data_IF_637254955466
#
_entry.id   IF_637254955466
#
_cell.length_a   1.000
_cell.length_b   1.000
_cell.length_c   1.000
_cell.angle_alpha   90.00
_cell.angle_beta   90.00
_cell.angle_gamma   90.00
#
_symmetry.space_group_name_H-M   'P 1'
#
loop_
_entity.id
_entity.type
_entity.pdbx_description
1 polymer ?
#
# COMPACT_ATOMS: atom_id res chain seq x y z
N UNK A 1 8.02 -27.70 -16.79
CA UNK A 1 7.75 -27.59 -15.66
C UNK A 1 8.70 -28.05 -14.90
N UNK A 2 8.69 -26.44 -13.55
CA UNK A 2 9.25 -26.94 -12.62
C UNK A 2 9.11 -28.50 -11.46
N UNK A 3 10.09 -29.02 -11.72
CA UNK A 3 10.04 -30.23 -11.19
C UNK A 3 9.24 -29.99 -9.17
N UNK A 4 8.72 -30.83 -8.41
CA UNK A 4 8.18 -30.68 -7.18
C UNK A 4 9.56 -29.88 -6.22
N UNK A 5 10.72 -30.87 -6.51
CA UNK A 5 12.07 -29.94 -5.59
C UNK A 5 12.61 -28.55 -6.06
N UNK A 6 12.10 -28.28 -7.39
CA UNK A 6 12.34 -27.00 -7.78
C UNK A 6 11.64 -25.80 -6.99
N UNK A 7 10.23 -26.09 -6.80
CA UNK A 7 9.34 -25.69 -6.05
C UNK A 7 9.48 -25.43 -4.57
N UNK A 8 9.81 -26.64 -4.28
CA UNK A 8 10.16 -26.31 -2.58
C UNK A 8 11.58 -25.50 -2.32
N UNK A 9 12.80 -25.88 -2.93
CA UNK A 9 13.76 -25.03 -3.00
C UNK A 9 12.78 -23.47 -3.06
N UNK A 10 12.02 -23.23 -3.92
CA UNK A 10 11.70 -22.02 -4.02
C UNK A 10 10.98 -21.10 -3.13
N UNK A 11 10.66 -22.14 -2.35
CA UNK A 11 9.37 -21.65 -1.01
C UNK A 11 10.34 -20.95 -0.19
N UNK A 12 11.22 -22.26 0.25
CA UNK A 12 12.63 -22.55 0.94
C UNK A 12 13.35 -20.63 1.23
N UNK A 13 13.76 -20.66 0.10
CA UNK A 13 13.87 -19.44 -0.60
C UNK A 13 13.22 -18.14 0.25
N UNK A 14 12.35 -17.89 -0.50
CA UNK A 14 11.15 -16.85 -0.14
C UNK A 14 10.73 -16.39 0.99
N UNK A 15 10.76 -17.95 1.90
CA UNK A 15 10.76 -17.48 3.21
C UNK A 15 12.46 -17.20 4.03
N UNK A 16 13.39 -17.36 3.49
CA UNK A 16 14.92 -16.70 4.14
C UNK A 16 14.76 -15.44 3.86
N UNK A 17 14.45 -14.95 2.67
CA UNK A 17 13.75 -13.66 2.27
C UNK A 17 13.19 -12.62 2.52
N UNK A 18 11.89 -13.70 3.56
CA UNK A 18 11.25 -13.03 4.45
C UNK A 18 11.72 -12.40 5.77
N UNK A 19 12.89 -13.43 5.90
CA UNK A 19 13.50 -13.20 7.52
C UNK A 19 14.93 -12.19 7.19
N UNK A 20 15.22 -11.82 5.96
CA UNK A 20 16.21 -11.13 5.92
C UNK A 20 16.21 -9.59 6.30
N UNK A 21 17.45 -9.30 6.74
CA UNK A 21 18.05 -7.87 6.88
C UNK A 21 17.94 -7.21 5.45
N UNK A 22 17.26 -7.44 4.42
CA UNK A 22 17.55 -6.67 2.91
C UNK A 22 16.52 -5.51 2.70
N UNK A 23 16.39 -4.18 2.27
CA UNK A 23 15.50 -3.61 2.23
C UNK A 23 14.49 -4.15 1.19
N UNK A 24 12.87 -3.35 1.30
CA UNK A 24 12.07 -4.30 0.91
C UNK A 24 12.39 -4.21 -0.66
N UNK A 25 13.16 -3.11 -1.30
CA UNK A 25 12.94 -3.26 -3.03
C UNK A 25 13.79 -4.56 -3.05
N UNK A 26 14.99 -4.62 -2.35
CA UNK A 26 16.25 -5.68 -2.93
C UNK A 26 14.98 -7.10 -2.42
N UNK A 27 14.60 -7.47 -1.65
CA UNK A 27 13.56 -8.73 -0.97
C UNK A 27 12.69 -8.94 -2.08
N UNK A 28 11.99 -7.78 -3.03
CA UNK A 28 10.89 -8.01 -4.32
C UNK A 28 11.42 -8.32 -5.47
N UNK A 29 13.08 -7.73 -6.00
CA UNK A 29 13.46 -7.94 -7.20
C UNK A 29 13.96 -9.65 -6.83
N UNK A 30 15.01 -9.66 -5.50
CA UNK A 30 15.37 -11.35 -5.81
C UNK A 30 14.07 -12.08 -5.56
N UNK A 31 12.77 -11.83 -4.93
CA UNK A 31 11.57 -12.76 -4.71
C UNK A 31 11.19 -13.04 -6.55
N UNK A 32 11.68 -12.14 -6.85
CA UNK A 32 10.36 -12.17 -8.76
C UNK A 32 12.07 -12.83 -9.08
N UNK A 33 12.91 -12.94 -8.85
CA UNK A 33 14.01 -13.30 -9.43
C UNK A 33 13.62 -15.41 -9.34
N UNK A 34 13.32 -15.40 -8.24
CA UNK A 34 13.13 -17.12 -7.88
C UNK A 34 11.97 -17.37 -8.18
N UNK A 35 10.91 -16.68 -8.40
CA UNK A 35 9.63 -17.24 -9.13
C UNK A 35 9.79 -17.13 -10.41
N UNK A 36 10.11 -16.26 -10.89
CA UNK A 36 10.30 -16.08 -12.65
C UNK A 36 11.26 -16.90 -13.06
N UNK A 37 12.10 -18.27 -12.23
CA UNK A 37 12.93 -18.89 -12.62
C UNK A 37 11.97 -20.80 -12.13
N UNK A 38 11.08 -20.52 -11.89
CA UNK A 38 10.09 -21.65 -11.46
C UNK A 38 8.81 -21.68 -11.74
N UNK A 39 8.58 -20.50 -12.30
CA UNK A 39 6.57 -20.31 -13.14
C UNK A 39 7.08 -20.36 -14.34
N UNK A 40 7.74 -19.60 -14.83
CA UNK A 40 8.22 -18.59 -16.01
C UNK A 40 6.91 -17.98 -16.66
N UNK A 41 7.22 -16.72 -15.84
CA UNK A 41 6.42 -15.61 -16.75
C UNK A 41 7.26 -14.35 -17.41
N UNK A 42 6.91 -13.73 -18.55
CA UNK A 42 7.74 -12.93 -19.29
C UNK A 42 7.71 -11.20 -18.53
N UNK A 43 6.76 -11.06 -17.42
CA UNK A 43 6.74 -9.99 -17.16
C UNK A 43 6.27 -9.69 -16.13
N UNK A 44 6.24 -8.56 -14.95
CA UNK A 44 5.49 -8.81 -13.79
C UNK A 44 5.68 -7.15 -13.32
N UNK A 45 4.57 -7.26 -11.91
CA UNK A 45 4.27 -5.53 -11.67
C UNK A 45 4.13 -5.63 -10.34
N UNK A 46 4.68 -5.45 -8.96
CA UNK A 46 4.35 -5.87 -7.44
C UNK A 46 4.07 -4.09 -7.45
N UNK A 47 2.80 -3.49 -7.05
CA UNK A 47 2.37 -2.41 -6.49
C UNK A 47 2.09 -3.07 -4.81
N UNK A 48 2.88 -1.60 -3.73
CA UNK A 48 2.26 -1.44 -2.83
C UNK A 48 0.67 -1.79 -2.22
N UNK A 49 0.45 -1.78 -1.49
CA UNK A 49 -1.32 -1.63 -0.70
C UNK A 49 -1.37 -0.73 0.57
N UNK A 50 -2.16 0.39 0.19
CA UNK A 50 -2.85 0.74 1.33
C UNK A 50 -3.50 -0.07 2.20
N UNK A 51 -3.05 -0.72 3.38
CA UNK A 51 -3.65 -1.90 3.78
C UNK A 51 -5.37 -1.87 4.65
N UNK A 52 -5.64 -0.29 4.01
CA UNK A 52 -6.76 -0.13 5.41
C UNK A 52 -8.04 0.35 3.79
N UNK A 53 -7.18 0.94 2.81
CA UNK A 53 -7.93 1.41 1.82
C UNK A 53 -7.88 0.33 -0.01
N UNK A 54 -6.88 -0.91 0.55
CA UNK A 54 -6.66 -1.55 -0.40
C UNK A 54 -6.54 -0.85 -1.95
N UNK A 55 -5.83 0.60 -2.10
CA UNK A 55 -5.60 1.46 -2.92
C UNK A 55 -3.77 1.04 -3.41
N UNK A 56 -3.44 0.12 -4.47
CA UNK A 56 -2.21 0.02 -5.37
C UNK A 56 -1.54 1.69 -5.08
N UNK A 57 -0.35 1.29 -3.96
CA UNK A 57 0.30 2.30 -3.99
C UNK A 57 1.28 2.12 -5.42
N UNK A 58 2.71 2.97 -4.82
CA UNK A 58 3.80 2.81 -5.52
C UNK A 58 4.57 1.19 -5.05
N UNK A 59 5.20 1.02 -6.26
CA UNK A 59 5.72 -0.25 -6.56
C UNK A 59 6.81 -0.81 -7.54
N UNK A 60 7.83 -1.48 -7.83
CA UNK A 60 8.06 -1.85 -8.76
C UNK A 60 7.79 -3.10 -10.21
N UNK A 61 7.89 -2.12 -11.10
CA UNK A 61 7.35 -2.96 -12.57
C UNK A 61 8.16 -3.14 -13.15
N UNK A 62 8.30 -4.40 -13.68
CA UNK A 62 9.24 -4.65 -15.56
C UNK A 62 7.68 -4.24 -16.72
N UNK A 63 6.74 -4.32 -16.32
CA UNK A 63 6.00 -4.06 -17.16
C UNK A 63 5.20 -3.02 -16.84
N UNK A 64 5.25 -1.78 -17.63
CA UNK A 64 4.54 -1.17 -18.01
C UNK A 64 3.52 -0.92 -18.85
N UNK A 65 2.57 -0.13 -18.79
CA UNK A 65 1.22 -0.16 -19.28
C UNK A 65 1.39 1.20 -20.66
N UNK A 66 2.43 1.97 -19.53
CA UNK A 66 2.35 3.19 -20.81
C UNK A 66 1.12 4.04 -20.36
N UNK A 67 0.63 4.90 -21.43
CA UNK A 67 -0.27 5.78 -21.34
C UNK A 67 -1.84 5.04 -21.31
N UNK A 68 -1.59 3.93 -21.15
CA UNK A 68 -2.97 3.08 -20.95
C UNK A 68 -3.28 2.92 -19.67
N UNK A 69 -2.23 3.20 -17.96
CA UNK A 69 -2.23 3.08 -16.91
C UNK A 69 -3.71 3.59 -16.24
N UNK A 70 -4.07 4.47 -16.53
CA UNK A 70 -5.22 5.23 -16.35
C UNK A 70 -6.77 4.41 -16.49
N UNK A 71 -6.46 3.68 -17.83
CA UNK A 71 -7.58 3.10 -18.13
C UNK A 71 -7.48 1.40 -17.25
N UNK A 72 -6.62 0.94 -17.30
CA UNK A 72 -5.93 -0.37 -16.64
C UNK A 72 -6.65 -0.31 -15.57
N UNK A 73 -6.40 0.80 -14.48
CA UNK A 73 -6.87 0.93 -13.26
C UNK A 73 -8.52 1.38 -13.02
N UNK A 74 -8.76 2.32 -14.27
CA UNK A 74 -10.31 2.38 -13.96
C UNK A 74 -10.98 0.86 -14.19
N UNK A 75 -10.58 0.47 -15.21
CA UNK A 75 -11.31 -0.48 -15.39
C UNK A 75 -11.36 -2.03 -13.75
N UNK A 76 -10.18 -2.21 -13.11
CA UNK A 76 -9.77 -2.93 -12.49
C UNK A 76 -10.58 -2.58 -10.91
N UNK A 77 -10.49 -1.11 -11.28
CA UNK A 77 -11.18 -0.62 -9.59
C UNK A 77 -12.81 -0.25 -9.66
N UNK A 78 -13.58 0.25 -10.92
CA UNK A 78 -14.79 0.01 -11.22
C UNK A 78 -15.93 -1.07 -11.02
N UNK A 79 -15.24 -2.22 -10.76
CA UNK A 79 -15.90 -3.21 -10.38
C UNK A 79 -16.58 -4.02 -11.44
N UNK A 80 -16.73 -5.62 -11.29
CA UNK A 80 -17.02 -6.10 -12.19
C UNK A 80 -15.75 -7.01 -13.31
N UNK A 81 -14.38 -6.79 -12.70
CA UNK A 81 -13.16 -7.26 -13.29
C UNK A 81 -13.30 -8.88 -12.31
N UNK A 82 -12.23 -9.86 -13.29
CA UNK A 82 -11.92 -10.66 -13.13
C UNK A 82 -10.69 -10.83 -12.48
N UNK A 83 -10.36 -11.45 -11.63
CA UNK A 83 -8.89 -11.58 -10.59
C UNK A 83 -8.79 -9.81 -10.13
N UNK A 84 -9.38 -8.74 -9.84
CA UNK A 84 -9.16 -7.60 -9.39
C UNK A 84 -8.29 -7.75 -8.22
N UNK A 85 -7.50 -7.10 -7.78
CA UNK A 85 -6.51 -6.65 -7.23
C UNK A 85 -7.24 -6.64 -5.54
N UNK A 86 -7.96 -5.64 -5.05
CA UNK A 86 -8.90 -5.60 -4.32
C UNK A 86 -9.71 -6.68 -3.58
N UNK A 87 -10.73 -7.15 -4.74
CA UNK A 87 -10.94 -8.58 -4.46
C UNK A 87 -10.20 -10.01 -4.10
N UNK A 88 -9.25 -9.96 -4.41
CA UNK A 88 -8.48 -11.13 -4.34
C UNK A 88 -8.13 -10.85 -3.02
N UNK A 89 -7.71 -9.38 -2.68
CA UNK A 89 -7.28 -9.02 -1.15
C UNK A 89 -8.06 -9.61 -0.11
N UNK A 90 -9.60 -9.70 -0.42
CA UNK A 90 -10.12 -10.22 0.63
C UNK A 90 -11.00 -11.79 0.73
N UNK A 91 -10.44 -12.54 -0.13
CA UNK A 91 -10.56 -13.92 -0.23
C UNK A 91 -10.06 -14.69 0.50
N UNK A 92 -10.46 -16.06 1.30
CA UNK A 92 -9.81 -16.90 1.56
C UNK A 92 -8.69 -17.54 1.22
N UNK A 93 -8.92 -17.53 -0.48
CA UNK A 93 -7.52 -17.69 -1.13
C UNK A 93 -7.22 -16.41 -1.95
N UNK A 94 -6.13 -16.03 -1.38
CA UNK A 94 -5.64 -14.16 -2.21
C UNK A 94 -5.28 -14.28 -3.14
N UNK A 95 -5.60 -15.61 -4.62
CA UNK A 95 -4.39 -15.57 -5.20
C UNK A 95 -5.72 -16.36 -6.37
N UNK A 96 -5.40 -15.61 -7.58
CA UNK A 96 -6.09 -15.78 -9.01
C UNK A 96 -5.33 -15.70 -10.37
N UNK A 97 -6.00 -16.53 -11.48
CA UNK A 97 -5.64 -15.83 -13.00
C UNK A 97 -6.84 -15.54 -13.31
N UNK A 98 -6.81 -14.55 -14.50
CA UNK A 98 -7.74 -14.10 -15.54
C UNK A 98 -8.04 -15.51 -16.38
N UNK A 99 -7.15 -16.35 -16.54
CA UNK A 99 -7.80 -17.49 -17.37
C UNK A 99 -8.85 -18.17 -16.61
N UNK A 100 -8.29 -18.75 -15.04
CA UNK A 100 -9.27 -19.44 -13.98
C UNK A 100 -10.51 -18.44 -13.79
N UNK A 101 -10.27 -17.55 -13.62
CA UNK A 101 -11.21 -16.90 -13.55
C UNK A 101 -12.44 -16.64 -14.56
N UNK A 102 -12.18 -16.68 -15.87
CA UNK A 102 -13.01 -16.80 -16.74
C UNK A 102 -13.37 -17.65 -17.44
N UNK A 103 -12.74 -18.79 -16.86
CA UNK A 103 -13.24 -20.42 -17.28
C UNK A 103 -12.31 -20.61 -19.13
N UNK A 104 -11.58 -19.53 -19.04
CA UNK A 104 -10.64 -19.60 -20.69
C UNK A 104 -11.02 -18.39 -21.41
N UNK A 105 -12.50 -17.84 -21.59
CA UNK A 105 -12.63 -17.07 -21.74
C UNK A 105 -12.35 -15.37 -21.20
N UNK A 106 -11.25 -15.44 -21.99
CA UNK A 106 -10.63 -13.51 -21.21
C UNK A 106 -11.18 -12.48 -21.68
N UNK A 107 -11.86 -12.48 -22.65
CA UNK A 107 -12.98 -11.42 -23.19
C UNK A 107 -13.95 -10.89 -22.08
N UNK A 108 -14.34 -12.12 -21.25
CA UNK A 108 -14.98 -12.20 -19.79
C UNK A 108 -14.32 -10.37 -18.70
N UNK A 109 -13.27 -10.17 -18.97
CA UNK A 109 -12.23 -8.97 -18.23
C UNK A 109 -12.64 -8.17 -19.33
N UNK A 110 -13.31 -6.80 -18.99
CA UNK A 110 -12.95 -5.58 -19.87
C UNK A 110 -11.89 -5.02 -19.99
N UNK A 111 -10.73 -5.24 -18.33
CA UNK A 111 -9.23 -4.59 -18.67
C UNK A 111 -8.38 -5.90 -19.82
N UNK A 112 -8.74 -7.24 -19.77
CA UNK A 112 -8.06 -7.95 -20.68
C UNK A 112 -8.69 -7.63 -21.92
N UNK A 113 -9.74 -7.61 -22.22
CA UNK A 113 -9.85 -7.21 -24.06
C UNK A 113 -9.85 -5.78 -24.39
N UNK A 114 -10.08 -4.63 -23.44
CA UNK A 114 -9.42 -3.22 -23.95
C UNK A 114 -7.82 -2.94 -23.81
N UNK A 115 -7.16 -3.44 -23.15
CA UNK A 115 -6.16 -3.39 -22.51
C UNK A 115 -5.22 -4.17 -22.64
N UNK A 116 -5.44 -5.35 -22.01
CA UNK A 116 -4.10 -6.71 -21.95
C UNK A 116 -3.62 -7.00 -22.97
N UNK A 117 -5.02 -7.36 -23.75
CA UNK A 117 -4.91 -7.97 -25.17
C UNK A 117 -3.54 -6.84 -26.10
N UNK A 118 -4.00 -6.27 -26.22
CA UNK A 118 -3.45 -5.10 -26.95
C UNK A 118 -2.04 -4.79 -26.47
N UNK A 119 -1.89 -5.11 -25.69
CA UNK A 119 0.14 -4.89 -25.09
C UNK A 119 0.42 -6.48 -25.09
N UNK A 120 0.13 -7.31 -25.69
CA UNK A 120 0.14 -8.80 -25.74
C UNK A 120 0.22 -9.46 -24.65
N UNK A 121 -0.89 -9.51 -23.74
CA UNK A 121 -0.74 -10.46 -22.19
C UNK A 121 -1.45 -11.21 -22.93
N UNK A 122 -2.04 -12.62 -22.41
CA UNK A 122 -2.25 -13.94 -22.78
C UNK A 122 -3.12 -14.32 -21.72
N UNK A 123 -2.14 -14.24 -20.46
CA UNK A 123 -2.68 -14.45 -18.79
C UNK A 123 -1.96 -13.35 -18.17
N UNK A 124 -2.78 -13.05 -17.08
CA UNK A 124 -2.10 -12.64 -16.05
C UNK A 124 -2.59 -13.53 -14.31
N UNK A 125 -1.54 -13.75 -13.58
CA UNK A 125 -1.44 -14.30 -12.59
C UNK A 125 -1.72 -12.80 -11.42
N UNK A 126 -2.67 -13.25 -10.03
CA UNK A 126 -2.36 -12.07 -9.33
C UNK A 126 -2.29 -12.77 -7.94
N UNK A 127 -1.44 -12.33 -6.47
CA UNK A 127 -1.79 -12.55 -5.50
C UNK A 127 -1.39 -11.55 -4.24
N UNK A 128 -1.98 -11.67 -3.57
CA UNK A 128 -2.28 -10.58 -2.22
C UNK A 128 -1.11 -10.86 -1.51
N UNK A 129 -0.09 -10.08 -1.00
CA UNK A 129 0.53 -10.53 -0.12
C UNK A 129 0.38 -9.72 1.35
N UNK A 130 -0.15 -10.58 1.89
CA UNK A 130 -0.90 -10.50 3.20
C UNK A 130 -0.82 -11.22 4.41
N UNK A 131 -0.70 -10.00 5.62
CA UNK A 131 -0.70 -10.76 6.70
C UNK A 131 -2.16 -10.82 8.30
N UNK A 132 -2.03 -10.85 9.48
CA UNK A 132 -3.03 -10.82 10.14
C UNK A 132 -3.05 -9.22 10.03
N UNK A 133 -2.09 -8.46 9.76
CA UNK A 133 -2.38 -6.86 10.26
C UNK A 133 -2.41 -6.34 8.92
N UNK A 134 -2.42 -6.76 7.67
CA UNK A 134 -3.55 -6.27 6.37
C UNK A 134 -2.71 -6.98 4.95
N UNK A 135 -2.59 -6.12 3.70
CA UNK A 135 -2.42 -6.19 2.91
C UNK A 135 -1.57 -5.62 2.48
N UNK A 136 -0.06 -5.97 1.87
CA UNK A 136 0.93 -4.92 1.56
C UNK A 136 0.93 -4.73 0.42
N UNK A 137 0.35 -5.14 -0.45
CA UNK A 137 0.87 -5.31 -1.88
C UNK A 137 0.45 -6.52 -2.75
N UNK A 138 0.51 -6.47 -4.10
CA UNK A 138 0.23 -7.76 -4.52
C UNK A 138 1.36 -8.26 -5.61
N UNK A 139 1.67 -8.95 -5.80
CA UNK A 139 2.75 -9.91 -6.90
C UNK A 139 1.77 -9.76 -8.80
N UNK A 140 1.78 -9.01 -9.16
CA UNK A 140 1.22 -9.61 -11.01
C UNK A 140 2.37 -10.33 -11.51
N UNK A 141 2.04 -11.06 -12.41
CA UNK A 141 2.99 -11.79 -13.46
C UNK A 141 2.21 -12.08 -14.35
N UNK A 142 2.84 -11.73 -15.61
CA UNK A 142 2.02 -11.93 -16.99
C UNK A 142 2.81 -12.66 -17.82
N UNK A 143 2.09 -13.66 -18.62
CA UNK A 143 2.47 -14.77 -19.88
C UNK A 143 1.98 -14.11 -21.01
N UNK A 144 3.08 -14.33 -22.36
CA UNK A 144 2.65 -13.48 -23.44
C UNK A 144 1.16 -14.14 -23.99
N UNK A 145 1.00 -13.92 -25.22
CA UNK A 145 -0.28 -14.05 -25.82
C UNK A 145 0.70 -15.63 -26.86
N UNK A 146 -0.19 -16.81 -26.68
CA UNK A 146 -0.19 -18.16 -26.97
C UNK A 146 0.81 -18.72 -26.26
N UNK A 147 1.26 -18.56 -24.70
CA UNK A 147 1.59 -19.28 -23.63
C UNK A 147 0.60 -19.83 -23.20
N UNK A 148 1.30 -21.05 -22.61
CA UNK A 148 0.18 -21.72 -21.50
C UNK A 148 -0.42 -20.62 -20.49
N UNK A 149 -1.62 -20.74 -19.85
CA UNK A 149 -2.22 -20.38 -18.47
C UNK A 149 -1.44 -20.90 -17.59
N UNK A 150 -1.36 -20.04 -16.67
CA UNK A 150 -1.44 -20.32 -15.53
C UNK A 150 -1.84 -21.17 -14.59
N UNK A 151 -1.31 -22.87 -14.19
CA UNK A 151 -1.60 -23.63 -13.70
C UNK A 151 -1.95 -23.40 -12.27
N UNK A 152 -2.86 -24.42 -11.82
CA UNK A 152 -2.97 -24.83 -10.03
C UNK A 152 -1.74 -24.83 -9.24
N UNK A 153 -0.79 -25.27 -9.55
CA UNK A 153 1.24 -25.29 -8.92
C UNK A 153 1.80 -24.03 -9.35
N UNK A 154 1.36 -23.00 -10.24
CA UNK A 154 2.00 -21.96 -10.36
C UNK A 154 1.50 -20.88 -9.44
N UNK A 155 0.04 -21.01 -9.30
CA UNK A 155 -1.16 -20.43 -8.35
C UNK A 155 -0.56 -20.62 -6.67
N UNK A 156 -0.62 -22.00 -6.25
CA UNK A 156 -0.18 -21.99 -5.36
C UNK A 156 1.48 -21.69 -4.68
N UNK A 157 2.44 -21.88 -5.59
CA UNK A 157 3.43 -20.98 -5.30
C UNK A 157 3.63 -19.96 -4.55
N UNK A 158 2.61 -19.04 -5.76
CA UNK A 158 2.46 -17.66 -6.15
C UNK A 158 1.83 -17.77 -4.42
N UNK A 159 0.60 -18.36 -4.35
CA UNK A 159 0.28 -18.11 -2.87
C UNK A 159 0.97 -17.82 -1.74
N UNK A 160 1.85 -18.74 -1.79
CA UNK A 160 2.69 -19.13 -1.21
C UNK A 160 3.75 -17.87 -0.59
N UNK A 161 4.17 -17.55 -1.72
CA UNK A 161 5.21 -16.12 -1.81
C UNK A 161 4.33 -14.76 -1.54
N UNK A 162 3.31 -14.93 -1.85
CA UNK A 162 2.46 -13.87 -1.30
C UNK A 162 2.52 -13.75 0.36
N UNK A 163 2.01 -15.36 0.99
CA UNK A 163 2.21 -15.37 2.48
C UNK A 163 3.42 -15.09 2.86
N UNK A 164 4.62 -15.60 2.79
CA UNK A 164 5.90 -15.52 3.02
C UNK A 164 6.65 -14.06 3.31
N UNK A 165 5.90 -13.32 2.24
CA UNK A 165 6.82 -12.29 1.92
C UNK A 165 5.99 -10.55 2.77
N UNK A 166 4.62 -10.90 3.35
CA UNK A 166 4.26 -10.25 3.97
C UNK A 166 4.75 -9.45 4.63
N UNK A 167 5.59 -10.13 5.63
CA UNK A 167 5.83 -9.49 6.24
C UNK A 167 7.46 -8.48 6.24
N UNK A 168 8.11 -8.68 5.13
CA UNK A 168 9.03 -8.24 4.61
C UNK A 168 8.55 -6.75 4.09
N UNK A 169 7.17 -6.85 2.89
CA UNK A 169 7.01 -5.50 2.83
C UNK A 169 6.17 -4.70 3.19
N UNK A 170 5.52 -5.35 4.67
CA UNK A 170 4.97 -4.55 5.76
C UNK A 170 6.20 -3.59 6.75
N UNK A 171 7.03 -4.60 7.11
CA UNK A 171 9.01 -3.64 7.44
C UNK A 171 9.32 -2.46 6.72
N UNK A 172 9.07 -2.34 5.30
CA UNK A 172 9.23 -1.67 4.53
C UNK A 172 8.02 0.14 4.73
N UNK A 173 7.34 -0.11 5.61
CA UNK A 173 6.69 1.21 5.84
C UNK A 173 7.04 2.09 6.91
N UNK A 174 7.95 1.17 7.82
CA UNK A 174 8.26 1.67 8.91
C UNK A 174 9.95 1.82 8.28
N UNK A 175 10.22 1.95 7.72
CA UNK A 175 11.49 2.61 7.06
C UNK A 175 11.66 3.96 7.27
N UNK A 176 13.53 4.21 8.53
CA UNK A 176 13.03 5.34 8.35
C UNK A 176 13.24 6.08 7.04
N UNK A 177 12.81 6.90 6.88
CA UNK A 177 13.05 8.25 5.69
C UNK A 177 13.64 9.51 6.17
N UNK A 178 14.94 9.86 5.50
CA UNK A 178 16.07 11.05 5.30
C UNK A 178 15.27 12.55 5.89
N UNK A 179 15.06 12.80 7.43
CA UNK A 179 14.41 13.85 7.67
C UNK A 179 14.61 14.61 7.16
N UNK A 180 13.98 15.37 6.07
CA UNK A 180 14.42 16.60 5.74
C UNK A 180 12.88 17.32 5.90
N UNK A 181 13.74 18.66 6.70
CA UNK A 181 12.38 19.50 7.33
C UNK A 181 11.90 19.93 6.02
N UNK A 182 10.68 20.33 5.66
CA UNK A 182 9.59 20.67 4.75
C UNK A 182 8.93 21.97 5.31
N UNK A 183 8.93 22.86 4.14
CA UNK A 183 8.04 23.95 4.60
C UNK A 183 6.74 23.53 4.07
N UNK A 184 5.42 24.19 5.72
CA UNK A 184 4.08 23.99 4.87
C UNK A 184 3.73 24.00 3.68
N UNK A 185 3.52 23.09 3.00
CA UNK A 185 3.00 23.13 1.56
C UNK A 185 1.29 23.48 1.35
N UNK A 186 0.85 24.61 1.21
CA UNK A 186 -0.85 24.44 0.57
C UNK A 186 -1.20 22.82 0.29
N UNK A 187 -2.32 22.82 0.36
CA UNK A 187 -2.87 21.57 -0.35
C UNK A 187 -3.06 21.79 -1.90
N UNK A 188 -2.54 20.85 -2.46
CA UNK A 188 -3.22 20.73 -3.96
C UNK A 188 -4.21 20.38 -4.63
N UNK A 189 -4.83 20.88 -5.66
CA UNK A 189 -6.28 20.07 -6.04
C UNK A 189 -6.17 20.17 -7.11
N UNK A 190 -6.26 18.91 -8.27
CA UNK A 190 -6.92 18.59 -9.43
C UNK A 190 -8.06 17.94 -9.62
N UNK A 191 -8.73 18.63 -10.97
CA UNK A 191 -10.02 18.11 -11.30
C UNK A 191 -9.69 17.49 -12.18
N UNK A 192 -10.59 16.20 -12.18
CA UNK A 192 -10.18 15.35 -13.38
C UNK A 192 -12.08 15.36 -14.07
N UNK A 193 -12.02 15.35 -15.27
CA UNK A 193 -13.30 14.95 -15.78
C UNK A 193 -13.42 13.43 -15.64
N UNK A 194 -14.31 12.60 -16.22
CA UNK A 194 -15.48 11.88 -16.07
C UNK A 194 -14.77 10.42 -16.53
N UNK A 195 -14.00 10.93 -17.59
CA UNK A 195 -12.88 9.94 -18.95
C UNK A 195 -11.42 9.93 -17.64
N UNK A 196 -11.26 10.22 -16.61
CA UNK A 196 -10.13 11.01 -15.60
C UNK A 196 -9.14 11.62 -16.45
N UNK A 197 -9.09 12.39 -17.64
CA UNK A 197 -8.23 13.41 -18.23
C UNK A 197 -8.10 14.29 -17.04
N UNK A 198 -7.42 15.03 -16.40
CA UNK A 198 -6.96 16.19 -15.90
C UNK A 198 -7.86 17.43 -16.79
N UNK A 199 -8.89 18.21 -16.12
CA UNK A 199 -9.61 19.31 -16.28
C UNK A 199 -8.90 20.54 -16.13
N UNK A 200 -8.07 20.72 -14.71
CA UNK A 200 -7.48 21.58 -14.24
C UNK A 200 -6.93 21.66 -12.67
N UNK A 201 -6.00 21.83 -12.52
CA UNK A 201 -4.96 22.08 -11.18
C UNK A 201 -5.05 23.19 -10.37
N UNK A 202 -4.97 23.18 -9.54
CA UNK A 202 -3.86 24.18 -8.82
C UNK A 202 -2.53 24.72 -8.63
N UNK A 203 -1.72 25.76 -8.82
CA UNK A 203 -0.56 25.67 -8.61
C UNK A 203 0.43 25.04 -8.17
N UNK A 204 -0.17 24.62 -6.57
CA UNK A 204 0.54 23.77 -5.13
C UNK A 204 0.12 22.36 -5.78
N UNK A 205 -0.38 21.79 -6.82
CA UNK A 205 -0.78 20.27 -6.87
C UNK A 205 0.40 19.95 -7.83
N UNK A 206 1.34 20.24 -8.61
CA UNK A 206 2.83 20.25 -9.28
C UNK A 206 3.41 20.17 -8.46
N UNK A 207 3.96 20.55 -7.31
CA UNK A 207 4.67 19.97 -5.81
C UNK A 207 4.27 18.61 -5.37
N UNK A 208 3.39 18.59 -5.54
CA UNK A 208 2.71 17.37 -4.69
C UNK A 208 2.72 15.88 -5.73
N UNK A 209 2.39 16.06 -6.76
CA UNK A 209 2.64 15.27 -8.26
C UNK A 209 3.60 14.86 -7.71
N UNK A 210 5.03 15.80 -7.72
CA UNK A 210 6.65 15.57 -7.90
C UNK A 210 6.76 15.19 -6.32
N UNK A 211 6.45 15.32 -6.04
CA UNK A 211 6.78 14.11 -4.65
C UNK A 211 6.32 13.14 -4.35
N UNK A 212 5.52 12.34 -5.49
CA UNK A 212 4.73 11.03 -5.21
C UNK A 212 5.98 10.64 -6.18
N UNK A 213 6.05 9.00 -5.63
CA UNK A 213 7.46 8.17 -6.26
C UNK A 213 6.56 7.81 -7.60
N UNK A 214 7.58 7.97 -8.66
CA UNK A 214 7.69 7.55 -10.38
C UNK A 214 6.84 8.61 -10.99
N UNK A 215 6.48 10.08 -10.29
CA UNK A 215 5.78 11.21 -10.82
C UNK A 215 6.61 11.41 -12.46
N UNK A 216 7.98 11.54 -12.49
CA UNK A 216 8.47 11.64 -13.86
C UNK A 216 8.37 10.16 -14.63
N UNK A 217 7.99 9.26 -14.57
CA UNK A 217 7.81 8.51 -15.67
C UNK A 217 6.52 8.32 -15.80
N UNK A 218 5.20 8.58 -15.03
CA UNK A 218 4.12 9.41 -15.41
C UNK A 218 3.88 10.47 -16.15
N UNK A 219 5.01 11.33 -16.00
CA UNK A 219 5.00 12.87 -16.74
C UNK A 219 5.29 12.64 -18.26
N UNK A 220 6.24 11.79 -18.27
CA UNK A 220 6.62 11.41 -19.69
C UNK A 220 5.43 10.89 -20.82
N UNK A 221 4.49 10.40 -20.16
CA UNK A 221 3.36 9.33 -20.66
C UNK A 221 2.10 10.56 -20.65
N UNK A 222 2.39 11.90 -20.09
CA UNK A 222 1.41 12.93 -19.90
C UNK A 222 -0.02 12.69 -19.17
N UNK A 223 0.45 11.52 -18.09
CA UNK A 223 -0.40 11.22 -17.50
C UNK A 223 -0.63 11.44 -15.67
N UNK A 224 -1.40 11.47 -14.90
CA UNK A 224 -0.97 11.52 -13.45
C UNK A 224 -0.42 9.94 -12.69
N UNK A 225 0.40 10.35 -11.66
CA UNK A 225 0.98 8.83 -10.98
C UNK A 225 0.18 7.95 -10.85
N UNK A 226 0.11 6.63 -10.99
CA UNK A 226 -0.65 6.01 -10.81
C UNK A 226 -2.11 5.93 -9.90
N UNK A 227 -1.49 5.97 -8.82
CA UNK A 227 -2.36 5.81 -7.27
C UNK A 227 -3.44 6.98 -7.50
N UNK A 228 -4.14 7.93 -8.12
CA UNK A 228 -5.00 9.25 -8.27
C UNK A 228 -5.82 8.32 -8.92
N UNK A 229 -6.05 7.35 -10.07
CA UNK A 229 -6.91 6.86 -10.87
C UNK A 229 -7.99 5.66 -9.99
N UNK A 230 -7.00 5.12 -9.27
CA UNK A 230 -8.13 3.81 -8.51
C UNK A 230 -8.65 4.86 -7.14
N UNK A 231 -8.25 5.93 -6.87
CA UNK A 231 -8.64 6.57 -6.23
C UNK A 231 -9.98 7.73 -6.59
N UNK A 232 -9.74 8.12 -7.79
CA UNK A 232 -10.88 9.03 -8.53
C UNK A 232 -12.22 8.01 -8.87
N UNK A 233 -11.56 6.52 -9.29
CA UNK A 233 -12.74 5.50 -10.35
C UNK A 233 -13.35 5.68 -8.96
N UNK A 234 -13.09 5.21 -7.79
CA UNK A 234 -13.84 4.86 -6.38
C UNK A 234 -14.67 6.02 -6.18
N UNK A 235 -14.08 7.20 -6.27
CA UNK A 235 -15.08 8.36 -5.42
C UNK A 235 -16.41 8.77 -6.72
N UNK A 236 -16.30 8.49 -8.00
CA UNK A 236 -16.75 8.32 -9.19
C UNK A 236 -18.32 7.26 -8.89
N UNK A 237 -17.16 6.43 -8.62
CA UNK A 237 -18.59 4.91 -8.42
C UNK A 237 -19.20 4.87 -7.20
N UNK A 238 -19.25 6.17 -6.14
CA UNK A 238 -19.69 5.85 -4.91
C UNK A 238 -19.74 5.42 -3.86
N UNK A 239 -18.19 4.93 -4.00
CA UNK A 239 -17.72 4.05 -2.86
C UNK A 239 -17.74 5.28 -1.52
N UNK A 240 -17.37 4.53 -0.47
CA UNK A 240 -17.77 5.33 0.81
C UNK A 240 -16.17 6.35 0.80
N UNK A 241 -16.23 7.94 1.47
CA UNK A 241 -15.35 8.51 1.28
C UNK A 241 -14.06 8.12 1.94
N UNK A 242 -14.08 7.23 2.90
CA UNK A 242 -13.07 6.02 3.48
C UNK A 242 -12.68 5.33 2.44
N UNK A 243 -12.90 5.15 1.64
CA UNK A 243 -12.29 3.87 0.30
C UNK A 243 -12.11 4.98 -0.73
N UNK A 244 -12.15 6.18 -1.18
CA UNK A 244 -11.69 6.92 -2.06
C UNK A 244 -10.42 8.00 -1.47
N UNK A 245 -9.47 7.07 -0.87
CA UNK A 245 -8.56 7.96 -0.16
C UNK A 245 -7.35 6.80 -0.11
N UNK A 246 -5.93 7.18 -0.22
CA UNK A 246 -5.07 6.14 0.37
C UNK A 246 -3.62 7.59 0.60
N UNK A 247 -2.84 6.51 1.54
CA UNK A 247 -1.79 7.13 2.26
C UNK A 247 -0.35 7.10 0.89
N UNK A 248 -0.06 7.11 0.53
CA UNK A 248 1.33 7.01 0.14
C UNK A 248 3.18 7.56 0.38
N UNK A 249 4.00 7.53 0.54
CA UNK A 249 5.23 7.84 1.14
C UNK A 249 6.02 8.28 -0.04
N UNK A 250 5.82 9.99 -0.36
CA UNK A 250 6.99 11.13 -0.56
C UNK A 250 8.46 10.32 -1.02
N UNK A 251 8.56 10.63 -1.60
CA UNK A 251 10.35 10.67 -1.96
C UNK A 251 11.09 11.35 -1.23
N UNK A 252 10.53 12.23 -0.81
CA UNK A 252 11.40 13.14 0.11
C UNK A 252 10.74 12.38 1.56
N UNK A 253 10.15 11.27 2.11
CA UNK A 253 9.39 10.97 2.91
C UNK A 253 8.27 10.94 4.09
N UNK A 254 7.72 12.36 3.21
CA UNK A 254 6.36 12.50 4.08
C UNK A 254 5.67 11.72 3.69
N UNK A 255 4.53 11.86 4.47
CA UNK A 255 3.21 11.15 4.07
C UNK A 255 2.60 12.05 3.41
N UNK A 256 1.57 11.26 2.30
CA UNK A 256 0.98 12.43 1.51
C UNK A 256 -0.57 12.02 1.43
N UNK A 257 -1.34 12.44 1.75
CA UNK A 257 -2.71 11.79 1.45
C UNK A 257 -3.47 12.47 -0.13
N UNK A 258 -3.94 11.19 -0.50
CA UNK A 258 -4.46 12.00 -1.75
C UNK A 258 -5.72 11.10 -1.63
N UNK A 259 -7.16 12.33 -1.56
CA UNK A 259 -8.37 12.19 -1.53
C UNK A 259 -9.13 12.28 -2.55
N UNK A 260 -10.30 11.59 -3.25
CA UNK A 260 -10.85 12.28 -4.10
C UNK A 260 -12.68 11.97 -3.73
N UNK A 261 -13.13 13.33 -3.86
CA UNK A 261 -15.04 13.06 -4.00
C UNK A 261 -15.49 14.24 -5.44
N UNK A 262 -16.58 13.50 -6.25
CA UNK A 262 -17.20 14.08 -7.04
C UNK A 262 -17.40 15.37 -6.47
N UNK A 263 -17.29 16.36 -7.78
CA UNK A 263 -17.96 17.72 -8.14
C UNK A 263 -19.29 17.82 -7.57
N UNK A 264 -19.97 18.63 -6.89
CA UNK A 264 -21.23 18.67 -7.10
C UNK A 264 -21.77 20.05 -7.78
N UNK A 265 -23.03 20.22 -8.15
CA UNK A 265 -23.29 21.39 -8.57
C UNK A 265 -24.13 21.23 -9.90
N UNK A 266 -24.62 22.73 -10.73
CA UNK A 266 -25.20 22.50 -11.66
C UNK A 266 -24.48 22.23 -12.82
N UNK A 267 -24.70 21.42 -13.38
CA UNK A 267 -23.45 20.42 -14.57
C UNK A 267 -22.31 20.39 -14.09
N UNK A 268 -22.28 20.33 -12.88
CA UNK A 268 -20.37 20.02 -12.19
C UNK A 268 -20.34 18.17 -12.46
N UNK A 269 -19.33 18.11 -13.53
CA UNK A 269 -19.44 16.17 -13.65
C UNK A 269 -17.73 16.61 -13.97
N UNK A 270 -17.02 16.09 -12.74
CA UNK A 270 -15.99 15.67 -12.49
C UNK A 270 -15.52 15.36 -11.42
N UNK A 271 -14.11 14.82 -10.77
CA UNK A 271 -13.58 14.65 -9.46
C UNK A 271 -12.53 15.51 -9.29
N UNK A 272 -12.93 16.20 -7.66
CA UNK A 272 -11.92 16.31 -6.88
C UNK A 272 -10.58 15.54 -6.29
N UNK A 273 -9.59 15.77 -7.08
CA UNK A 273 -8.48 15.14 -6.03
C UNK A 273 -7.67 16.51 -5.26
N UNK A 274 -7.57 15.73 -3.86
CA UNK A 274 -7.31 16.98 -2.75
C UNK A 274 -5.49 16.36 -2.62
N UNK A 275 -4.34 16.53 -2.79
CA UNK A 275 -2.87 16.61 -2.57
C UNK A 275 -2.95 17.03 -1.27
N UNK A 276 -2.69 16.59 -0.18
CA UNK A 276 -1.76 17.13 1.08
C UNK A 276 -0.86 16.80 2.00
N UNK A 277 -0.15 16.64 2.56
CA UNK A 277 0.29 16.22 3.98
C UNK A 277 -0.88 15.42 4.62
N UNK A 278 0.07 13.68 5.10
CA UNK A 278 -1.29 13.71 6.10
C UNK A 278 -1.17 13.78 7.59
N UNK A 279 -2.48 14.16 7.95
CA UNK A 279 -2.37 14.49 9.82
C UNK A 279 -1.91 12.96 10.17
N UNK A 280 -1.03 13.43 11.23
CA UNK A 280 -1.07 11.94 12.58
C UNK A 280 -2.27 11.33 12.54
N UNK A 281 -3.18 11.56 12.72
CA UNK A 281 -4.27 10.65 13.13
C UNK A 281 -4.49 9.78 11.59
N UNK A 282 -4.34 10.51 10.38
CA UNK A 282 -4.37 9.69 9.53
C UNK A 282 -3.75 8.46 9.10
N UNK A 283 -2.31 8.86 9.42
CA UNK A 283 -1.02 8.08 9.52
C UNK A 283 -1.33 6.94 10.65
N UNK A 284 -1.90 7.42 11.98
CA UNK A 284 -1.85 6.27 13.24
C UNK A 284 -2.10 5.01 13.08
N UNK A 285 -3.77 4.09 12.29
CA UNK A 285 -3.51 3.07 11.87
C UNK A 285 -2.88 2.66 11.00
N UNK A 286 -2.12 2.83 9.97
CA UNK A 286 -1.37 2.45 9.32
C UNK A 286 0.00 2.20 9.74
N UNK A 287 0.88 2.55 10.49
CA UNK A 287 1.77 2.74 11.55
C UNK A 287 1.56 1.67 12.34
N UNK A 288 0.43 1.35 12.97
CA UNK A 288 0.39 0.36 13.80
C UNK A 288 -0.14 -0.82 13.25
N UNK A 289 -0.74 -0.67 12.32
CA UNK A 289 -0.32 -2.17 11.56
C UNK A 289 1.07 -2.49 11.09
N UNK A 290 1.71 -1.30 10.64
CA UNK A 290 3.28 -1.93 9.97
C UNK A 290 4.40 -2.41 11.05
N UNK A 291 3.82 -1.85 12.20
CA UNK A 291 4.49 -2.36 13.47
C UNK A 291 3.78 -3.59 14.14
N UNK A 292 3.27 -3.96 13.54
CA UNK A 292 2.37 -5.04 13.85
C UNK A 292 1.50 -4.90 15.53
N UNK A 293 1.09 -3.58 15.69
CA UNK A 293 0.88 -4.00 17.26
C UNK A 293 -0.67 -4.89 17.48
N UNK A 294 -0.70 -5.48 18.43
CA UNK A 294 -1.94 -6.21 18.59
C UNK A 294 -3.50 -4.88 19.13
N UNK A 295 -4.73 -5.14 19.00
CA UNK A 295 -5.79 -4.46 19.40
C UNK A 295 -5.50 -3.71 20.90
N UNK A 296 -4.77 -4.80 22.02
CA UNK A 296 -4.44 -4.06 23.26
C UNK A 296 -3.27 -3.14 23.28
N UNK A 297 -2.37 -3.32 22.71
CA UNK A 297 -1.01 -2.21 22.41
C UNK A 297 -1.32 -1.16 21.27
N UNK A 298 -2.20 -0.78 20.61
CA UNK A 298 -3.28 0.17 19.97
C UNK A 298 -3.95 1.09 20.34
N UNK A 299 -4.69 0.20 21.30
CA UNK A 299 -5.24 1.08 22.56
C UNK A 299 -4.68 1.95 23.47
N UNK A 300 -3.15 1.24 23.85
CA UNK A 300 -1.96 1.74 25.21
C UNK A 300 -1.86 2.90 24.21
N UNK A 301 -0.99 2.47 23.00
CA UNK A 301 -0.85 3.67 22.00
C UNK A 301 -1.73 4.97 22.11
N UNK A 302 -2.79 4.60 21.46
CA UNK A 302 -3.65 5.56 20.94
C UNK A 302 -3.82 6.50 22.13
N UNK A 303 -4.02 5.86 23.37
CA UNK A 303 -3.93 6.75 24.75
C UNK A 303 -2.84 7.76 25.26
N UNK A 304 -1.80 7.23 24.77
CA UNK A 304 -0.32 7.92 25.02
C UNK A 304 -0.31 9.23 24.25
N UNK A 305 -0.45 8.70 22.82
CA UNK A 305 -0.65 10.21 21.80
C UNK A 305 -1.93 10.89 22.12
N UNK A 306 -3.28 10.84 23.07
CA UNK A 306 -3.59 11.59 23.43
C UNK A 306 -3.30 12.49 24.54
N UNK A 307 -2.44 12.10 25.03
CA UNK A 307 -1.76 12.76 25.98
C UNK A 307 -2.01 12.28 27.37
N UNK A 308 -2.62 11.05 27.59
CA UNK A 308 -3.10 10.34 28.96
C UNK A 308 -1.39 10.10 30.02
N UNK A 309 -1.71 9.89 30.78
CA UNK A 309 -0.42 9.59 31.75
C UNK A 309 -1.00 8.05 31.71
N UNK A 310 -0.04 7.14 32.40
CA UNK A 310 -0.23 5.45 32.94
C UNK A 310 -1.03 5.44 33.80
N UNK A 311 -1.26 6.28 34.73
CA UNK A 311 -2.82 6.35 35.68
C UNK A 311 -3.75 6.56 35.25
N UNK A 312 -4.07 7.38 33.95
CA UNK A 312 -5.29 7.89 33.15
C UNK A 312 -5.53 6.36 32.30
N UNK A 313 -4.66 5.56 31.13
CA UNK A 313 -4.80 4.41 30.25
C UNK A 313 -4.93 3.18 31.49
N UNK A 314 -4.64 3.44 32.85
CA UNK A 314 -4.73 2.17 33.38
C UNK A 314 -6.68 2.55 34.01
N UNK A 315 -6.57 3.59 34.09
CA UNK A 315 -8.43 3.96 34.59
C UNK A 315 -9.29 3.80 33.15
N UNK A 316 -9.05 4.50 31.81
CA UNK A 316 -9.61 4.33 30.70
C UNK A 316 -10.03 2.58 30.17
N UNK A 317 -8.74 1.92 30.23
CA UNK A 317 -8.98 0.81 29.65
C UNK A 317 -9.02 -0.42 30.31
N UNK A 318 -9.14 -0.09 31.45
CA UNK A 318 -9.94 -0.99 33.27
C UNK A 318 -8.93 -2.44 32.75
N UNK A 319 -7.58 -1.64 32.85
CA UNK A 319 -6.21 -2.78 33.18
C UNK A 319 -5.52 -2.75 34.50
N UNK A 320 -4.67 -3.23 34.61
CA UNK A 320 -3.67 -2.96 35.77
C UNK A 320 -2.42 -1.79 35.26
N UNK A 321 -1.67 -1.53 36.34
CA UNK A 321 -0.43 -0.68 35.73
C UNK A 321 0.63 -1.28 35.74
N UNK A 322 1.02 -2.85 36.04
CA UNK A 322 1.66 -3.66 35.26
C UNK A 322 1.43 -4.22 33.92
N UNK A 323 0.53 -4.62 33.63
CA UNK A 323 -0.07 -4.70 32.36
C UNK A 323 0.04 -3.83 31.36
N UNK A 324 -0.22 -2.50 32.13
CA UNK A 324 0.00 -1.21 31.02
C UNK A 324 1.39 -1.22 30.81
N UNK A 325 2.37 -1.82 31.71
CA UNK A 325 3.87 -1.39 31.53
C UNK A 325 4.28 -2.91 30.71
N UNK A 326 3.90 -3.86 30.63
CA UNK A 326 3.73 -5.03 29.67
C UNK A 326 3.36 -4.69 28.33
N UNK A 327 2.59 -3.83 28.08
CA UNK A 327 2.45 -3.39 26.83
C UNK A 327 3.06 -2.65 26.38
N UNK A 328 3.47 -1.48 26.46
CA UNK A 328 4.44 -0.41 26.76
C UNK A 328 5.99 -0.78 26.13
N UNK A 329 6.35 -2.12 27.20
CA UNK A 329 7.44 -3.09 26.90
C UNK A 329 7.53 -3.75 25.52
N UNK A 330 6.40 -4.36 25.23
CA UNK A 330 6.46 -4.63 23.91
C UNK A 330 6.16 -3.94 22.76
N UNK A 331 5.92 -2.99 22.81
CA UNK A 331 5.97 -2.11 21.73
C UNK A 331 6.82 -1.28 21.45
N UNK A 332 7.44 -1.10 22.20
CA UNK A 332 8.83 -0.05 22.43
C UNK A 332 9.66 -1.56 21.83
N UNK A 333 9.46 -2.63 21.76
CA UNK A 333 10.81 -3.88 21.15
C UNK A 333 10.07 -3.53 19.60
N UNK A 334 8.55 -3.53 19.30
CA UNK A 334 7.99 -4.11 17.89
C UNK A 334 8.20 -2.42 17.32
N UNK A 335 8.36 -1.15 17.76
CA UNK A 335 8.65 0.31 17.22
C UNK A 335 9.68 0.18 17.07
N UNK A 336 11.01 -0.52 17.77
CA UNK A 336 12.26 -0.15 18.04
C UNK A 336 12.67 1.18 18.66
N UNK A 337 12.26 1.73 19.41
CA UNK A 337 12.10 2.58 20.59
C UNK A 337 12.79 2.69 21.66
N UNK A 338 13.35 3.40 22.87
CA UNK A 338 14.06 3.17 24.15
C UNK A 338 12.97 4.21 25.26
N UNK A 339 12.06 4.80 24.59
CA UNK A 339 11.15 5.75 25.64
C UNK A 339 10.19 6.19 25.08
N UNK A 340 9.33 6.96 25.95
CA UNK A 340 7.99 7.02 25.50
C UNK A 340 7.86 8.60 24.84
N UNK A 341 9.12 9.07 25.07
CA UNK A 341 8.90 10.48 23.75
C UNK A 341 9.73 9.73 22.66
N UNK A 342 10.30 9.19 21.88
CA UNK A 342 10.72 8.46 21.25
C UNK A 342 9.27 7.79 20.46
N UNK A 343 8.63 6.95 21.33
CA UNK A 343 7.27 6.25 20.49
C UNK A 343 5.83 7.68 20.27
N UNK A 344 6.36 8.46 20.97
CA UNK A 344 5.37 9.58 20.64
C UNK A 344 5.84 10.67 19.26
N UNK A 345 7.02 10.64 18.90
CA UNK A 345 7.73 11.36 17.85
C UNK A 345 7.17 10.22 16.94
N UNK A 346 7.65 8.96 16.97
CA UNK A 346 7.20 8.08 15.64
C UNK A 346 5.85 8.18 15.19
N UNK A 347 4.67 8.52 16.20
CA UNK A 347 3.32 8.54 15.85
C UNK A 347 2.87 9.55 15.58
N UNK A 348 3.30 10.81 16.02
CA UNK A 348 3.10 12.25 15.92
C UNK A 348 3.55 12.89 14.90
N UNK A 349 3.01 14.03 13.86
CA UNK A 349 3.97 14.40 12.94
C UNK A 349 5.07 15.48 13.83
N UNK A 350 6.20 15.64 13.37
CA UNK A 350 6.43 16.78 13.62
C UNK A 350 6.01 17.96 13.56
N UNK A 351 5.27 18.78 14.62
CA UNK A 351 4.21 19.79 14.72
C UNK A 351 5.24 20.92 14.92
N UNK A 352 4.96 21.72 14.09
CA UNK A 352 6.17 23.33 13.55
C UNK A 352 5.45 23.72 15.13
N UNK A 353 5.09 23.21 16.21
CA UNK A 353 5.41 23.47 17.49
C UNK A 353 6.42 23.26 18.28
N UNK A 354 7.72 24.12 18.36
CA UNK A 354 8.75 23.91 19.04
C UNK A 354 8.18 23.19 20.40
N UNK A 355 8.38 21.63 20.50
CA UNK A 355 8.58 21.54 21.33
C UNK A 355 9.31 21.63 22.56
N UNK A 356 9.15 22.73 23.50
CA UNK A 356 9.75 23.27 24.41
C UNK A 356 10.20 21.51 25.46
N UNK A 357 11.41 21.15 25.04
CA UNK A 357 11.58 19.69 25.92
C UNK A 357 12.16 20.53 27.48
N UNK A 358 11.28 21.10 27.87
CA UNK A 358 11.89 21.81 29.38
C UNK A 358 10.11 21.26 30.15
N UNK A 359 9.07 20.70 30.07
CA UNK A 359 7.80 20.71 30.30
C UNK A 359 7.47 19.28 30.66
N UNK A 360 7.66 18.14 30.32
CA UNK A 360 8.09 16.74 30.92
C UNK A 360 8.72 16.49 32.02
N UNK A 361 8.47 16.14 33.10
CA UNK A 361 9.19 15.87 34.04
C UNK A 361 9.67 14.16 33.90
N UNK A 362 10.68 14.07 33.45
CA UNK A 362 11.80 13.00 33.01
C UNK A 362 11.72 11.41 34.06
N UNK A 363 10.27 11.02 33.85
CA UNK A 363 10.55 9.54 34.50
C UNK A 363 11.65 8.89 34.58
N UNK A 364 12.69 8.19 34.64
CA UNK A 364 13.72 7.03 34.51
C UNK A 364 12.92 6.29 34.49
N UNK A 365 12.48 5.23 33.60
CA UNK A 365 12.17 3.44 33.97
C UNK A 365 13.25 3.25 35.08
N UNK A 366 13.10 3.08 36.10
CA UNK A 366 13.98 2.49 37.29
C UNK A 366 13.83 0.83 36.97
N UNK A 367 14.74 -0.22 36.88
CA UNK A 367 15.13 -1.33 36.82
C UNK A 367 13.95 -2.45 37.60
#
# INVERSE_FOLDING_TARGET
>A
MASDRGRGRCRERLERLAGSALDRESVQLEAIGDLRRVIGFDRWCWPLADPRTLIPLSGLAEHDYGPNVPRVLELEYSGGDLAAMDVLARRSSPVGSLARESGGDLARSPRWDEVLRQVGIGDEAVVACRDPFGCWGWIKAYRGKGERPFDDDDLELLASAGSSLSSALRRGFTAAAPGIAHEPTAPGVIVLKPDLSVASRTAGAGTWIEALPAAKLFAVWGILPAIVYPVATRARDGGSAAGARALERGVDGRWVAIEAAPLEGDGATGIAITLRAAAPAETFDLLCRAYALTHRERDVVSALVAGLDTRAVTEQLVISRHTVQDHLKSVFQKVGVSSRRELLATFSAPDDRRWDAATLPGEPLRS
#
